data_IF_072677484767
#
_entry.id   IF_072677484767
#
_cell.length_a   1.000
_cell.length_b   1.000
_cell.length_c   1.000
_cell.angle_alpha   90.00
_cell.angle_beta   90.00
_cell.angle_gamma   90.00
#
_symmetry.space_group_name_H-M   'P 1'
#
loop_
_entity.id
_entity.type
_entity.pdbx_description
1 polymer ?
#
# COMPACT_ATOMS: atom_id res chain seq x y z
N UNK A 1 -25.69 15.24 12.29
CA UNK A 1 -25.81 14.41 11.73
C UNK A 1 -25.72 14.86 10.42
N UNK A 2 -24.27 13.85 9.85
CA UNK A 2 -23.11 14.52 8.54
C UNK A 2 -24.18 13.86 7.63
N UNK A 3 -24.38 14.45 6.46
CA UNK A 3 -25.10 13.66 4.77
C UNK A 3 -23.92 12.91 4.62
N UNK A 4 -24.54 11.42 3.79
CA UNK A 4 -23.93 10.51 3.38
C UNK A 4 -22.58 11.34 1.88
N UNK A 5 -23.52 12.16 1.30
CA UNK A 5 -22.64 13.24 0.40
C UNK A 5 -21.92 13.62 0.91
N UNK A 6 -21.65 14.17 1.87
CA UNK A 6 -20.64 14.81 2.71
C UNK A 6 -19.29 14.31 2.87
N UNK A 7 -19.61 12.86 3.39
CA UNK A 7 -18.84 11.62 3.81
C UNK A 7 -17.96 11.55 2.11
N UNK A 8 -19.05 10.80 1.44
CA UNK A 8 -18.36 10.75 -0.14
C UNK A 8 -17.21 11.79 -0.50
N UNK A 9 -17.71 13.21 -0.85
CA UNK A 9 -16.95 14.26 -1.05
C UNK A 9 -15.75 14.43 -0.09
N UNK A 10 -15.97 14.27 1.25
CA UNK A 10 -14.91 14.17 2.30
C UNK A 10 -13.92 13.26 1.40
N UNK A 11 -13.58 12.02 1.27
CA UNK A 11 -13.29 10.45 0.84
C UNK A 11 -12.31 10.82 -0.38
N UNK A 12 -13.18 11.33 -1.42
CA UNK A 12 -12.92 11.78 -2.84
C UNK A 12 -11.47 12.81 -2.34
N UNK A 13 -11.97 13.45 -2.07
CA UNK A 13 -11.19 14.74 -1.77
C UNK A 13 -9.46 14.43 -1.19
N UNK A 14 -9.74 13.71 0.18
CA UNK A 14 -8.43 13.10 0.88
C UNK A 14 -7.97 12.22 0.12
N UNK A 15 -8.30 11.31 -0.79
CA UNK A 15 -7.91 10.69 -1.71
C UNK A 15 -7.16 10.85 -2.83
N UNK A 16 -7.74 12.12 -3.36
CA UNK A 16 -6.86 13.40 -4.10
C UNK A 16 -5.35 13.62 -3.20
N UNK A 17 -5.64 14.14 -2.10
CA UNK A 17 -4.61 14.54 -1.34
C UNK A 17 -3.20 13.13 -1.03
N UNK A 18 -3.93 12.21 -0.98
CA UNK A 18 -3.26 10.75 -0.52
C UNK A 18 -2.47 10.59 -1.58
N UNK A 19 -2.24 10.80 -3.28
CA UNK A 19 -1.92 10.78 -3.84
C UNK A 19 -0.64 11.66 -4.21
N UNK A 20 -0.64 12.75 -3.50
CA UNK A 20 1.09 13.34 -3.35
C UNK A 20 2.11 13.00 -2.95
N UNK A 21 2.89 12.14 -3.43
CA UNK A 21 4.19 11.68 -2.86
C UNK A 21 5.00 12.36 -1.92
N UNK A 22 3.76 12.70 -0.74
CA UNK A 22 5.02 13.05 0.35
C UNK A 22 5.01 12.46 1.37
N UNK A 23 4.34 11.64 1.53
CA UNK A 23 4.13 10.49 2.56
C UNK A 23 4.21 8.73 2.33
N UNK A 24 5.04 8.06 2.48
CA UNK A 24 4.42 7.05 2.32
C UNK A 24 2.88 6.61 2.87
N UNK A 25 2.46 5.65 1.64
CA UNK A 25 0.81 5.47 2.19
C UNK A 25 0.12 6.48 2.92
N UNK A 26 0.35 7.87 2.68
CA UNK A 26 -0.55 9.22 2.64
C UNK A 26 -0.75 9.23 4.42
N UNK A 27 0.22 8.54 5.06
CA UNK A 27 0.10 9.00 6.42
C UNK A 27 0.02 10.42 6.98
N UNK A 28 -1.11 10.68 7.88
CA UNK A 28 -1.25 11.96 8.30
C UNK A 28 -2.01 12.96 7.12
N UNK A 29 -2.08 12.76 6.02
CA UNK A 29 -2.34 13.74 5.15
C UNK A 29 -4.08 13.13 4.98
N UNK A 30 -4.17 11.89 4.88
CA UNK A 30 -5.46 11.18 4.44
C UNK A 30 -5.97 11.60 5.98
N UNK A 31 -5.22 11.04 7.29
CA UNK A 31 -6.65 11.82 8.76
C UNK A 31 -6.37 12.66 8.73
N UNK A 32 -5.55 13.95 8.39
CA UNK A 32 -5.90 15.65 8.53
C UNK A 32 -7.24 15.86 7.39
N UNK A 33 -6.85 16.00 6.45
CA UNK A 33 -7.49 15.96 4.90
C UNK A 33 -9.24 15.36 5.93
N UNK A 34 -9.21 13.96 5.77
CA UNK A 34 -10.70 13.47 6.32
C UNK A 34 -10.93 14.00 7.13
N UNK A 35 -10.35 14.26 8.89
CA UNK A 35 -10.73 14.42 9.70
C UNK A 35 -11.53 16.12 9.95
N UNK A 36 -10.82 16.71 8.90
CA UNK A 36 -11.09 18.25 8.61
C UNK A 36 -12.16 18.63 8.19
N UNK A 37 -12.62 17.99 6.72
CA UNK A 37 -13.82 17.82 6.00
C UNK A 37 -14.79 17.19 6.46
N UNK A 38 -14.52 16.28 7.37
CA UNK A 38 -15.62 15.43 8.16
C UNK A 38 -16.15 16.52 9.08
N UNK A 39 -15.16 17.17 10.15
CA UNK A 39 -15.35 18.35 11.01
C UNK A 39 -16.13 19.51 10.66
N UNK A 40 -15.74 19.97 9.05
CA UNK A 40 -16.38 20.89 8.41
C UNK A 40 -17.99 20.68 8.18
N UNK A 41 -18.42 19.20 7.85
CA UNK A 41 -19.30 19.06 7.61
C UNK A 41 -20.13 18.71 8.73
N UNK A 42 -19.84 19.14 9.81
CA UNK A 42 -20.48 19.32 11.12
C UNK A 42 -20.55 18.15 12.07
N UNK A 43 -19.64 17.36 11.86
CA UNK A 43 -19.26 16.33 12.61
C UNK A 43 -18.58 16.28 14.01
N UNK A 44 -18.50 16.34 15.09
CA UNK A 44 -17.54 16.65 15.99
C UNK A 44 -16.68 16.26 16.12
N UNK A 45 -15.07 16.99 16.16
CA UNK A 45 -14.05 16.37 16.41
C UNK A 45 -13.51 15.11 16.89
N UNK A 46 -14.01 14.47 18.08
CA UNK A 46 -13.68 13.60 18.92
C UNK A 46 -14.14 12.31 17.32
N UNK A 47 -15.57 12.31 17.32
CA UNK A 47 -15.89 11.20 16.62
C UNK A 47 -15.58 11.56 15.20
N UNK A 48 -14.98 12.35 14.34
CA UNK A 48 -14.13 12.32 13.14
C UNK A 48 -13.25 11.92 13.32
N UNK A 49 -12.18 12.29 14.25
CA UNK A 49 -10.61 11.64 14.26
C UNK A 49 -10.79 10.03 14.75
N UNK A 50 -11.95 9.70 15.50
CA UNK A 50 -12.12 7.98 15.68
C UNK A 50 -12.36 7.41 14.78
N UNK A 51 -13.60 7.84 13.53
CA UNK A 51 -14.49 7.41 12.61
C UNK A 51 -13.10 7.09 11.71
N UNK A 52 -11.95 8.25 11.68
CA UNK A 52 -10.96 7.94 10.68
C UNK A 52 -9.51 7.32 10.45
N UNK A 53 -9.27 7.30 12.21
CA UNK A 53 -8.38 6.04 12.54
C UNK A 53 -8.71 4.99 12.94
N UNK A 54 -10.48 4.44 12.87
CA UNK A 54 -11.15 2.89 12.67
C UNK A 54 -10.90 3.00 11.23
N UNK A 55 -11.44 3.56 10.42
CA UNK A 55 -10.91 3.52 8.48
C UNK A 55 -9.77 3.33 8.13
N UNK A 56 -8.78 3.90 8.83
CA UNK A 56 -7.31 3.35 8.77
C UNK A 56 -6.98 2.31 9.28
N UNK A 57 -7.32 1.86 10.69
CA UNK A 57 -6.88 0.40 10.84
C UNK A 57 -7.37 -0.37 9.86
N UNK A 58 -8.44 -0.65 9.43
CA UNK A 58 -9.56 -1.16 8.49
C UNK A 58 -8.54 -1.55 7.38
N UNK A 59 -8.28 -0.35 6.69
CA UNK A 59 -8.22 -0.39 5.26
C UNK A 59 -6.52 0.03 4.82
N UNK A 60 -5.51 0.05 5.65
CA UNK A 60 -4.17 0.79 5.65
C UNK A 60 -3.71 -0.71 6.43
N UNK A 61 -3.96 -0.89 7.94
CA UNK A 61 -3.14 -2.28 8.34
C UNK A 61 -4.06 -3.40 8.24
N UNK A 62 -4.88 -3.74 7.62
CA UNK A 62 -4.95 -5.33 7.43
C UNK A 62 -4.20 -5.45 5.81
N UNK A 63 -4.56 -4.28 4.91
CA UNK A 63 -4.11 -4.47 3.38
C UNK A 63 -2.74 -4.51 3.17
N UNK A 64 -1.93 -3.53 4.07
CA UNK A 64 -0.67 -3.32 3.74
C UNK A 64 0.02 -4.59 4.20
N UNK A 65 -0.06 -5.27 5.21
CA UNK A 65 0.77 -6.24 5.60
C UNK A 65 0.13 -7.73 4.97
N UNK A 66 -0.87 -7.71 4.12
CA UNK A 66 -1.10 -8.86 3.26
C UNK A 66 -0.32 -8.67 2.09
N UNK A 67 -0.09 -7.62 1.35
CA UNK A 67 0.25 -7.00 0.49
C UNK A 67 1.86 -7.38 0.50
N UNK A 68 2.57 -7.20 1.59
CA UNK A 68 3.78 -7.52 1.95
C UNK A 68 4.24 -9.03 1.99
N UNK A 69 3.26 -10.08 2.75
CA UNK A 69 3.16 -11.51 2.55
C UNK A 69 3.22 -11.75 1.33
N UNK A 70 1.99 -11.59 0.67
CA UNK A 70 2.22 -11.97 -0.73
C UNK A 70 3.28 -11.46 -1.37
N UNK A 71 3.49 -10.53 -1.77
CA UNK A 71 5.14 -10.22 -2.14
C UNK A 71 6.54 -11.01 -1.89
N UNK A 72 6.21 -10.46 -0.48
CA UNK A 72 7.50 -11.83 0.41
C UNK A 72 7.38 -13.27 -0.10
N UNK A 73 6.23 -14.10 -0.51
CA UNK A 73 6.04 -15.50 -0.59
C UNK A 73 6.35 -15.45 -1.95
N UNK A 74 6.31 -14.00 -3.26
CA UNK A 74 6.64 -14.47 -4.47
C UNK A 74 7.87 -14.30 -4.70
N UNK A 75 8.34 -13.21 -3.82
CA UNK A 75 9.88 -12.97 -4.17
C UNK A 75 11.20 -14.62 -3.62
N UNK A 76 10.29 -15.47 -2.43
CA UNK A 76 10.65 -16.39 -2.16
C UNK A 76 10.79 -17.86 -2.93
N UNK A 77 9.52 -17.66 -3.36
CA UNK A 77 9.07 -18.84 -4.45
C UNK A 77 10.32 -18.24 -5.98
N UNK A 78 10.34 -17.34 -6.59
CA UNK A 78 11.31 -16.73 -7.36
C UNK A 78 12.56 -17.09 -7.07
N UNK A 79 13.17 -17.06 -5.62
CA UNK A 79 14.68 -17.32 -5.51
C UNK A 79 14.88 -19.10 -5.51
N UNK A 80 13.69 -19.91 -4.72
CA UNK A 80 14.05 -21.14 -5.73
C UNK A 80 13.98 -21.58 -7.15
N UNK A 81 13.39 -21.05 -7.75
CA UNK A 81 13.09 -21.01 -9.48
C UNK A 81 14.28 -20.87 -9.67
N UNK A 82 15.17 -19.77 -9.45
CA UNK A 82 15.84 -19.30 -10.27
C UNK A 82 17.57 -20.11 -9.73
N UNK A 83 17.37 -20.77 -8.99
CA UNK A 83 18.45 -21.40 -8.71
C UNK A 83 18.61 -22.85 -8.89
N UNK A 84 17.55 -23.30 -9.70
CA UNK A 84 17.02 -24.84 -9.81
C UNK A 84 17.45 -24.78 -11.52
N UNK A 85 17.79 -23.99 -12.37
CA UNK A 85 18.23 -23.62 -13.79
C UNK A 85 19.19 -24.47 -13.65
N UNK A 86 19.14 -25.85 -14.39
CA UNK A 86 19.92 -26.68 -14.86
C UNK A 86 20.54 -25.98 -15.85
N UNK A 87 20.36 -25.62 -17.20
CA UNK A 87 21.00 -25.55 -18.39
C UNK A 87 21.55 -24.19 -18.38
N UNK A 88 21.38 -22.81 -17.19
CA UNK A 88 22.46 -21.98 -17.06
C UNK A 88 24.13 -22.46 -16.86
N UNK A 89 23.71 -23.29 -15.49
CA UNK A 89 24.82 -24.19 -15.25
C UNK A 89 26.22 -24.64 -16.19
N UNK A 90 24.94 -25.83 -16.80
CA UNK A 90 25.06 -26.24 -18.29
C UNK A 90 26.25 -25.56 -19.35
N UNK A 91 25.28 -24.11 -19.38
CA UNK A 91 26.22 -23.06 -19.94
C UNK A 91 27.44 -22.67 -19.49
N UNK A 92 27.33 -22.32 -18.15
CA UNK A 92 28.85 -21.97 -17.61
C UNK A 92 29.74 -22.94 -17.41
N UNK A 93 29.55 -24.86 -17.53
CA UNK A 93 30.38 -25.27 -17.74
C UNK A 93 31.09 -25.95 -18.90
N UNK A 94 30.54 -25.35 -20.10
CA UNK A 94 30.73 -25.58 -21.42
C UNK A 94 32.45 -24.96 -21.38
N UNK A 95 33.54 -25.67 -21.72
CA UNK A 95 34.94 -24.94 -22.04
C UNK A 95 34.67 -23.99 -23.50
N UNK A 96 35.03 -22.76 -23.57
CA UNK A 96 35.35 -22.19 -24.42
C UNK A 96 35.91 -22.64 -25.70
N UNK A 97 35.53 -22.58 -27.11
CA UNK A 97 35.72 -23.32 -28.37
C UNK A 97 37.10 -23.03 -28.08
N UNK A 98 38.13 -21.60 -28.06
CA UNK A 98 39.27 -21.25 -28.27
C UNK A 98 40.62 -21.67 -27.92
N UNK A 99 40.48 -22.89 -26.86
CA UNK A 99 41.05 -23.83 -26.48
C UNK A 99 41.35 -25.06 -26.66
N UNK A 100 41.15 -25.52 -27.82
CA UNK A 100 41.30 -26.11 -28.89
C UNK A 100 41.76 -26.03 -30.10
#
# INVERSE_FOLDING_TARGET
NVPWRGVLVAYAIAQIAANLPITPGGIGIVEGTLSLLLVAYGMPTSTAVAAVLLYRIISFWIFVPVGWATAGALLVLQRKDRAQLPWIRARAQKPEPSAA
#
